data_IF_600141153877
#
_entry.id   IF_600141153877
#
_cell.length_a   1.000
_cell.length_b   1.000
_cell.length_c   1.000
_cell.angle_alpha   90.00
_cell.angle_beta   90.00
_cell.angle_gamma   90.00
#
_symmetry.space_group_name_H-M   'P 1'
#
loop_
_entity.id
_entity.type
_entity.pdbx_description
1 polymer ?
#
# COMPACT_ATOMS: atom_id res chain seq x y z
N UNK A 1 -29.86 13.96 -4.24
CA UNK A 1 -28.73 14.38 -4.77
C UNK A 1 -27.60 13.06 -4.36
N UNK A 2 -26.77 13.20 -5.32
CA UNK A 2 -25.58 11.89 -4.73
C UNK A 2 -24.41 12.54 -3.77
N UNK A 3 -24.27 11.31 -3.06
CA UNK A 3 -23.44 11.78 -2.11
C UNK A 3 -22.09 12.20 -2.53
N UNK A 4 -20.95 13.09 -2.40
CA UNK A 4 -19.56 13.15 -3.29
C UNK A 4 -18.57 12.85 -1.79
N UNK A 5 -18.15 11.50 -2.09
CA UNK A 5 -16.93 11.68 -1.38
C UNK A 5 -15.47 12.22 -1.79
N UNK A 6 -14.88 12.58 -1.10
CA UNK A 6 -13.73 13.93 -1.07
C UNK A 6 -12.84 13.35 0.23
N UNK A 7 -11.77 13.05 -0.16
CA UNK A 7 -10.61 12.70 0.97
C UNK A 7 -9.46 12.50 0.57
N UNK A 8 -8.34 13.68 1.45
CA UNK A 8 -7.12 13.52 0.88
C UNK A 8 -6.11 13.31 2.47
N UNK A 9 -5.38 12.48 2.23
CA UNK A 9 -4.44 12.48 3.90
C UNK A 9 -3.55 14.12 4.02
N UNK A 10 -3.48 14.41 5.30
CA UNK A 10 -2.88 15.23 5.88
C UNK A 10 -1.64 15.08 5.72
N UNK A 11 -0.45 15.76 5.62
CA UNK A 11 1.14 15.76 5.78
C UNK A 11 1.64 15.40 4.05
N UNK A 12 2.56 15.73 3.97
CA UNK A 12 3.80 15.20 2.71
C UNK A 12 3.62 13.31 2.64
N UNK A 13 3.81 13.21 1.77
CA UNK A 13 3.48 11.33 1.57
C UNK A 13 4.98 11.98 0.47
N UNK A 14 6.20 10.90 0.82
CA UNK A 14 7.30 11.30 -0.31
C UNK A 14 6.45 10.20 -1.43
N UNK A 15 7.03 10.54 -2.84
CA UNK A 15 7.05 9.12 -3.62
C UNK A 15 8.24 8.88 -3.74
N UNK A 16 8.63 7.55 -3.63
CA UNK A 16 9.94 7.40 -3.77
C UNK A 16 10.01 6.03 -4.97
N UNK A 17 10.76 6.18 -6.01
CA UNK A 17 10.80 5.41 -6.68
C UNK A 17 11.15 4.11 -5.90
N UNK A 18 11.06 2.88 -6.64
CA UNK A 18 11.68 1.31 -6.06
C UNK A 18 12.85 1.43 -6.70
N UNK A 19 13.61 0.76 -6.55
CA UNK A 19 15.28 0.96 -7.28
C UNK A 19 14.83 -0.93 -7.85
N UNK A 20 14.52 -1.27 -7.78
CA UNK A 20 14.18 -2.78 -8.58
C UNK A 20 13.20 -3.20 -8.69
N UNK A 21 12.35 -4.27 -8.97
CA UNK A 21 11.18 -5.13 -9.06
C UNK A 21 10.77 -5.64 -7.85
N UNK A 22 11.36 -6.22 -7.14
CA UNK A 22 11.52 -6.95 -6.13
C UNK A 22 11.62 -5.86 -4.52
N UNK A 23 11.59 -4.47 -4.90
CA UNK A 23 12.20 -3.70 -3.58
C UNK A 23 10.65 -2.88 -3.32
N UNK A 24 9.66 -3.00 -4.10
CA UNK A 24 8.42 -2.35 -3.64
C UNK A 24 8.24 -1.92 -2.18
N UNK A 25 8.37 -2.95 -1.22
CA UNK A 25 7.99 -3.23 0.40
C UNK A 25 8.77 -2.09 1.06
N UNK A 26 10.05 -1.94 0.37
CA UNK A 26 10.89 -1.47 0.78
C UNK A 26 10.80 0.05 0.92
N UNK A 27 10.21 0.67 -0.35
CA UNK A 27 10.16 1.84 -0.99
C UNK A 27 8.23 2.66 -0.06
N UNK A 28 7.68 1.29 -0.24
CA UNK A 28 6.32 1.96 0.41
C UNK A 28 6.26 1.60 1.82
N UNK A 29 7.24 1.09 2.81
CA UNK A 29 7.62 0.61 4.09
C UNK A 29 8.45 2.57 4.57
N UNK A 30 9.15 3.40 3.63
CA UNK A 30 9.83 4.41 4.02
C UNK A 30 9.01 5.06 3.34
N UNK A 31 7.93 5.28 2.48
CA UNK A 31 7.37 6.44 2.65
C UNK A 31 5.75 6.20 3.88
N UNK A 32 5.48 5.38 3.72
CA UNK A 32 4.61 4.97 5.26
C UNK A 32 6.01 5.84 6.95
N UNK A 33 7.02 5.49 6.92
CA UNK A 33 7.79 5.51 7.94
C UNK A 33 7.65 7.26 8.12
N UNK A 34 8.44 7.81 6.73
CA UNK A 34 8.65 9.47 6.39
C UNK A 34 7.26 9.74 6.82
N UNK A 35 6.46 9.48 6.58
CA UNK A 35 5.01 10.01 6.30
C UNK A 35 4.74 10.24 8.04
N UNK A 36 4.62 8.84 8.81
CA UNK A 36 4.41 9.41 10.30
C UNK A 36 5.59 10.17 11.31
N UNK A 37 6.63 10.42 10.49
CA UNK A 37 7.58 10.91 11.47
C UNK A 37 7.73 12.47 10.96
N UNK A 38 7.37 12.67 9.61
CA UNK A 38 7.17 13.87 8.77
C UNK A 38 8.58 13.97 8.90
N UNK A 39 9.39 13.83 8.03
CA UNK A 39 10.87 13.54 7.83
C UNK A 39 10.95 12.38 6.70
N UNK A 40 11.46 13.08 5.50
CA UNK A 40 12.34 12.75 4.35
C UNK A 40 13.13 11.43 4.68
N UNK A 41 13.21 10.17 4.76
CA UNK A 41 14.06 9.15 5.15
C UNK A 41 14.65 8.69 3.38
N UNK A 42 15.91 8.23 3.09
CA UNK A 42 16.47 7.18 2.44
C UNK A 42 15.55 6.07 2.80
N UNK A 43 15.70 4.73 1.34
CA UNK A 43 15.27 3.37 1.89
C UNK A 43 16.28 2.89 2.42
N UNK A 44 17.33 3.54 2.41
CA UNK A 44 18.55 2.51 3.18
C UNK A 44 18.21 2.98 4.65
N UNK A 45 18.04 4.55 5.37
CA UNK A 45 17.86 4.98 6.49
C UNK A 45 16.93 4.71 7.05
N UNK A 46 15.68 4.16 6.46
CA UNK A 46 14.71 3.84 7.02
C UNK A 46 14.58 2.03 7.48
N UNK A 47 14.91 1.46 6.26
CA UNK A 47 15.28 0.18 6.27
C UNK A 47 16.32 -0.62 7.65
N UNK A 48 16.80 0.26 7.53
CA UNK A 48 18.05 0.02 8.83
C UNK A 48 17.78 -0.03 10.16
N UNK A 49 16.91 0.94 10.67
CA UNK A 49 15.97 1.45 11.38
C UNK A 49 15.19 -0.03 11.81
N UNK A 50 14.78 -1.10 10.89
CA UNK A 50 13.55 -2.10 11.03
C UNK A 50 14.08 -2.85 11.87
N UNK A 51 15.61 -3.26 12.23
CA UNK A 51 16.49 -4.39 12.70
C UNK A 51 16.29 -5.57 11.60
N UNK A 52 16.27 -6.75 12.23
CA UNK A 52 15.83 -7.90 11.28
C UNK A 52 16.91 -8.17 10.42
N UNK A 53 16.70 -8.70 9.10
CA UNK A 53 17.63 -9.35 8.15
C UNK A 53 16.62 -8.74 6.82
N UNK A 54 15.97 -7.36 7.13
CA UNK A 54 15.61 -6.41 6.17
C UNK A 54 16.12 -6.14 4.81
N UNK A 55 17.24 -5.15 5.72
CA UNK A 55 18.52 -4.52 5.23
C UNK A 55 19.27 -5.79 4.37
N UNK A 56 19.76 -6.87 4.97
CA UNK A 56 19.81 -7.60 3.86
C UNK A 56 18.85 -8.19 2.83
N UNK A 57 17.82 -8.18 2.63
CA UNK A 57 17.00 -8.35 1.82
C UNK A 57 16.91 -7.25 0.67
N UNK A 58 16.68 -5.77 1.30
CA UNK A 58 17.12 -5.26 0.40
C UNK A 58 18.40 -5.05 -0.58
N UNK A 59 19.56 -5.06 0.01
CA UNK A 59 20.59 -5.07 -0.39
C UNK A 59 20.47 -5.94 -1.73
N UNK A 60 20.08 -6.81 -1.82
CA UNK A 60 20.15 -8.53 -2.75
C UNK A 60 18.88 -8.22 -3.43
N UNK A 61 18.36 -7.35 -3.53
CA UNK A 61 16.75 -7.01 -4.10
C UNK A 61 15.88 -8.18 -4.39
N UNK A 62 15.70 -8.92 -2.79
CA UNK A 62 14.62 -9.52 -2.59
C UNK A 62 13.56 -9.05 -2.47
N UNK A 63 11.83 -10.20 -2.87
CA UNK A 63 11.38 -9.53 -2.31
C UNK A 63 10.54 -10.06 -0.98
N UNK A 64 9.81 -9.46 -0.54
CA UNK A 64 9.47 -9.49 0.92
C UNK A 64 8.37 -10.92 0.93
N UNK A 65 9.12 -11.92 1.09
CA UNK A 65 7.65 -13.10 1.73
C UNK A 65 6.82 -13.07 2.26
N UNK A 66 5.71 -14.00 2.28
CA UNK A 66 4.15 -12.66 2.27
C UNK A 66 4.09 -13.47 3.93
N UNK A 67 4.76 -14.50 4.37
CA UNK A 67 4.92 -14.52 6.24
C UNK A 67 5.50 -13.59 6.67
N UNK A 68 6.06 -13.28 6.01
CA UNK A 68 7.02 -11.53 6.31
C UNK A 68 6.08 -10.79 6.69
N UNK A 69 5.02 -10.21 5.97
CA UNK A 69 4.28 -9.18 6.10
C UNK A 69 3.92 -9.03 7.25
N UNK A 70 3.98 -9.89 8.39
CA UNK A 70 3.42 -9.23 10.08
C UNK A 70 4.53 -9.17 10.62
N UNK A 71 5.72 -9.50 10.57
CA UNK A 71 7.46 -9.10 11.02
C UNK A 71 7.03 -7.62 10.53
N UNK A 72 7.05 -7.56 8.93
CA UNK A 72 6.96 -5.91 8.32
C UNK A 72 6.42 -5.05 8.95
N UNK A 73 5.37 -5.25 9.30
CA UNK A 73 4.17 -4.24 10.02
C UNK A 73 5.05 -3.96 11.57
N UNK A 74 5.30 -4.77 11.96
CA UNK A 74 5.50 -4.91 13.49
C UNK A 74 6.55 -3.98 13.71
N UNK A 75 7.81 -4.21 12.57
CA UNK A 75 8.90 -3.45 12.50
C UNK A 75 9.14 -2.27 12.24
N UNK A 76 7.89 -1.46 11.35
CA UNK A 76 7.37 -0.11 10.88
C UNK A 76 6.25 0.28 11.64
N UNK A 77 5.95 -0.53 12.88
CA UNK A 77 5.15 -0.11 13.85
C UNK A 77 3.55 -0.23 13.26
N UNK A 78 3.36 -0.59 11.99
CA UNK A 78 2.27 -0.58 11.72
C UNK A 78 0.88 -1.54 11.90
N UNK A 79 0.02 -1.53 12.09
CA UNK A 79 -0.79 -2.88 12.23
C UNK A 79 -1.31 -2.99 10.63
N UNK A 80 -1.78 -4.35 10.43
CA UNK A 80 -2.38 -4.93 9.55
C UNK A 80 -4.19 -5.51 9.80
N UNK A 81 -4.58 -5.33 8.73
CA UNK A 81 -6.22 -5.87 8.74
C UNK A 81 -6.02 -7.15 7.93
N UNK A 82 -7.06 -8.37 8.47
CA UNK A 82 -6.64 -9.56 7.91
C UNK A 82 -7.86 -9.00 6.12
N UNK A 83 -7.59 -9.89 5.27
CA UNK A 83 -8.68 -9.86 3.99
C UNK A 83 -9.71 -9.67 4.32
N UNK A 84 -10.20 -8.73 3.58
CA UNK A 84 -11.83 -8.04 3.95
C UNK A 84 -12.11 -7.23 2.51
N UNK A 85 -13.50 -7.54 1.73
CA UNK A 85 -14.08 -6.80 0.95
C UNK A 85 -14.16 -5.57 0.97
N UNK A 86 -13.82 -4.39 0.78
CA UNK A 86 -13.76 -2.91 1.48
C UNK A 86 -14.81 -2.50 0.43
N UNK A 87 -15.59 -1.42 0.58
CA UNK A 87 -16.44 -0.45 0.21
C UNK A 87 -15.31 0.58 -0.07
N UNK A 88 -15.94 1.64 -0.59
CA UNK A 88 -15.89 3.12 -0.75
C UNK A 88 -15.34 3.91 0.42
N UNK A 89 -16.62 3.46 1.18
CA UNK A 89 -16.79 4.15 2.32
C UNK A 89 -16.30 3.79 3.59
N UNK A 90 -15.48 2.42 3.63
CA UNK A 90 -14.62 1.76 4.52
C UNK A 90 -13.11 2.12 3.81
N UNK A 91 -13.33 2.50 2.89
CA UNK A 91 -11.78 2.83 2.90
C UNK A 91 -11.64 4.34 2.92
N UNK A 92 -12.89 5.33 3.11
CA UNK A 92 -12.82 6.71 3.35
C UNK A 92 -12.59 6.37 4.74
N UNK A 93 -13.17 5.94 5.70
CA UNK A 93 -13.20 5.26 6.81
C UNK A 93 -11.49 5.29 7.28
N UNK A 94 -11.00 4.32 6.77
CA UNK A 94 -9.87 4.13 7.07
C UNK A 94 -8.41 5.10 6.95
N UNK A 95 -8.86 5.82 5.46
CA UNK A 95 -8.50 7.03 5.61
C UNK A 95 -8.01 8.39 6.22
N UNK A 96 -9.90 8.69 7.29
CA UNK A 96 -10.13 9.75 8.18
C UNK A 96 -9.64 9.00 9.38
N UNK A 97 -9.06 8.21 9.26
CA UNK A 97 -8.93 7.40 10.57
C UNK A 97 -7.19 7.15 11.34
N UNK A 98 -6.60 6.44 10.00
CA UNK A 98 -5.19 6.17 10.32
C UNK A 98 -4.64 6.88 9.44
N UNK A 99 -4.96 7.66 8.27
CA UNK A 99 -4.02 8.28 7.29
C UNK A 99 -3.68 6.94 6.16
N UNK A 100 -2.67 7.00 5.51
CA UNK A 100 -2.39 6.31 4.80
C UNK A 100 -2.60 5.01 4.74
N UNK A 101 -2.75 4.25 3.64
CA UNK A 101 -3.39 2.70 3.59
C UNK A 101 -2.07 2.12 2.32
N UNK A 102 -1.35 1.66 3.30
CA UNK A 102 0.02 0.59 2.59
C UNK A 102 -1.22 -0.66 2.42
N UNK A 103 -1.35 -1.18 0.84
CA UNK A 103 -2.06 -2.20 0.10
C UNK A 103 -1.12 -3.15 -0.31
N UNK A 104 -1.45 -4.17 -0.46
CA UNK A 104 -0.51 -5.23 -1.09
C UNK A 104 -1.45 -6.23 -2.16
N UNK A 105 -0.98 -5.65 -3.61
CA UNK A 105 -2.26 -6.54 -4.44
C UNK A 105 -1.48 -7.19 -5.92
N UNK A 106 -2.46 -7.60 -6.76
CA UNK A 106 -1.80 -8.22 -7.53
C UNK A 106 -2.33 -7.32 -8.97
N UNK A 107 -0.83 -6.99 -9.47
CA UNK A 107 -1.45 -5.89 -10.94
C UNK A 107 -1.94 -6.76 -12.08
N UNK A 108 -1.70 -8.06 -11.92
CA UNK A 108 -2.57 -8.69 -12.55
C UNK A 108 -3.21 -10.38 -12.59
N UNK A 109 -4.88 -9.27 -12.28
CA UNK A 109 -5.34 -10.09 -11.57
C UNK A 109 -6.21 -11.53 -12.63
N UNK A 110 -6.04 -11.22 -13.90
CA UNK A 110 -6.28 -12.44 -15.25
C UNK A 110 -5.08 -13.24 -15.51
N UNK A 111 -4.29 -13.03 -14.88
CA UNK A 111 -3.20 -13.68 -15.26
C UNK A 111 -2.81 -15.05 -14.21
N UNK A 112 -2.38 -16.00 -14.87
CA UNK A 112 -1.64 -17.38 -13.97
C UNK A 112 -0.38 -16.83 -12.71
N UNK A 113 0.24 -15.52 -13.84
CA UNK A 113 1.28 -15.11 -13.03
C UNK A 113 0.90 -13.94 -11.95
N UNK A 114 0.75 -14.39 -10.84
CA UNK A 114 0.56 -12.76 -10.01
C UNK A 114 1.93 -11.99 -9.62
N UNK A 115 1.58 -11.10 -10.28
CA UNK A 115 2.31 -9.40 -10.20
C UNK A 115 2.09 -9.04 -8.82
N UNK A 116 3.19 -9.09 -7.47
CA UNK A 116 2.41 -8.83 -6.31
C UNK A 116 2.95 -7.18 -5.64
N UNK A 117 2.10 -6.43 -5.79
CA UNK A 117 2.88 -5.44 -5.80
C UNK A 117 2.47 -4.53 -4.39
N UNK A 118 3.36 -3.62 -3.88
CA UNK A 118 2.77 -2.91 -2.72
C UNK A 118 3.12 -1.58 -3.10
N UNK A 119 1.69 -0.95 -2.73
CA UNK A 119 0.92 0.51 -3.21
C UNK A 119 0.74 1.60 -1.89
N UNK A 120 0.19 2.66 -2.10
CA UNK A 120 -0.43 3.26 -1.17
C UNK A 120 -1.46 4.26 -1.28
N UNK A 121 -2.34 3.98 -1.01
CA UNK A 121 -3.92 5.13 -0.62
C UNK A 121 -3.46 5.99 -0.03
N UNK A 122 -3.97 7.39 -0.31
CA UNK A 122 -3.75 8.64 0.06
C UNK A 122 -4.96 9.66 -0.30
N UNK A 123 -5.71 9.09 -1.17
CA UNK A 123 -7.17 9.32 -1.33
C UNK A 123 -8.25 8.79 -1.86
N UNK A 124 -9.11 9.18 -1.97
CA UNK A 124 -10.34 8.69 -2.18
C UNK A 124 -11.62 10.12 -3.14
N UNK A 125 -11.62 9.91 -5.10
CA UNK A 125 -12.60 11.36 -5.15
C UNK A 125 -13.80 10.97 -5.98
N UNK A 126 -14.98 11.03 -5.82
CA UNK A 126 -16.25 10.49 -6.79
C UNK A 126 -17.40 10.56 -6.39
N UNK A 127 -18.54 10.32 -6.92
CA UNK A 127 -19.94 10.07 -6.78
C UNK A 127 -19.69 8.69 -5.93
N UNK A 128 -20.94 8.71 -5.04
CA UNK A 128 -20.96 7.30 -3.97
C UNK A 128 -21.53 6.21 -4.95
N UNK A 129 -21.15 6.00 -5.77
CA UNK A 129 -21.21 4.83 -6.70
C UNK A 129 -19.89 4.15 -7.00
N UNK A 130 -19.53 3.18 -7.15
CA UNK A 130 -18.18 2.23 -7.21
C UNK A 130 -17.47 2.51 -8.28
N UNK A 131 -18.31 2.39 -9.53
CA UNK A 131 -18.22 2.98 -11.05
C UNK A 131 -17.72 4.44 -11.33
N UNK A 132 -17.65 4.99 -10.16
CA UNK A 132 -17.39 6.92 -10.40
C UNK A 132 -16.25 7.14 -9.43
N UNK A 133 -15.80 5.97 -8.79
CA UNK A 133 -14.80 6.42 -7.24
C UNK A 133 -13.46 5.91 -7.63
N UNK A 134 -12.70 7.28 -7.47
CA UNK A 134 -11.09 7.23 -7.99
C UNK A 134 -10.32 7.08 -6.40
N UNK A 135 -9.38 6.23 -6.51
CA UNK A 135 -8.60 6.37 -5.43
C UNK A 135 -6.89 6.81 -5.58
N UNK A 136 -6.65 7.57 -4.55
CA UNK A 136 -5.59 8.35 -5.44
C UNK A 136 -4.22 7.55 -5.07
N UNK A 137 -3.58 6.60 -5.69
CA UNK A 137 -2.57 5.51 -5.60
C UNK A 137 -0.93 6.34 -5.65
N UNK A 138 0.07 6.01 -4.97
CA UNK A 138 1.49 6.42 -4.59
C UNK A 138 1.80 5.10 -5.15
N UNK A 139 2.14 4.80 -6.57
CA UNK A 139 2.60 3.65 -7.24
C UNK A 139 4.46 3.45 -7.26
N UNK A 140 4.99 3.08 -6.33
CA UNK A 140 6.56 2.67 -6.35
C UNK A 140 7.42 2.18 -7.23
N UNK A 141 6.69 1.55 -8.21
CA UNK A 141 7.14 1.68 -9.43
C UNK A 141 7.06 3.28 -10.33
N UNK A 142 8.75 3.81 -10.29
CA UNK A 142 8.62 5.14 -11.17
C UNK A 142 8.09 5.87 -10.28
N UNK A 143 7.71 6.13 -9.13
CA UNK A 143 7.44 6.72 -7.76
C UNK A 143 6.70 8.15 -7.82
N UNK A 144 5.33 7.65 -8.76
CA UNK A 144 4.19 8.44 -8.87
C UNK A 144 3.25 8.42 -8.62
N UNK A 145 2.25 9.55 -8.47
CA UNK A 145 0.30 9.60 -7.85
C UNK A 145 -0.12 9.11 -9.25
N UNK A 146 -1.52 7.96 -9.22
CA UNK A 146 -2.31 7.71 -10.30
C UNK A 146 -3.55 7.86 -9.42
N UNK A 147 -4.64 8.24 -10.51
CA UNK A 147 -5.90 7.85 -10.19
C UNK A 147 -6.46 6.61 -10.38
N UNK A 148 -6.58 5.58 -9.63
CA UNK A 148 -7.31 4.12 -9.84
C UNK A 148 -9.00 3.85 -9.58
N UNK A 149 -9.66 3.65 -10.62
CA UNK A 149 -10.96 3.17 -10.60
C UNK A 149 -11.08 2.14 -9.44
N UNK A 150 -11.89 2.93 -8.10
CA UNK A 150 -12.24 1.77 -7.05
C UNK A 150 -12.61 0.32 -7.48
N UNK A 151 -13.18 0.03 -8.49
CA UNK A 151 -13.38 -1.45 -9.03
C UNK A 151 -12.43 -1.95 -10.01
N UNK A 152 -11.09 -0.95 -10.34
CA UNK A 152 -10.27 -1.77 -10.88
C UNK A 152 -9.29 -1.83 -9.47
N UNK A 153 -9.53 -1.26 -8.22
CA UNK A 153 -8.63 -1.55 -7.24
C UNK A 153 -8.95 -2.73 -6.73
N UNK A 154 -10.16 -2.93 -6.96
CA UNK A 154 -10.95 -3.95 -5.72
C UNK A 154 -10.69 -5.32 -6.64
N UNK A 155 -10.63 -5.39 -7.69
CA UNK A 155 -10.29 -6.62 -8.81
C UNK A 155 -8.78 -7.30 -8.40
N UNK A 156 -7.88 -5.96 -8.37
CA UNK A 156 -6.57 -6.57 -8.05
C UNK A 156 -6.34 -6.89 -6.54
N UNK A 157 -6.89 -6.34 -5.39
CA UNK A 157 -7.03 -6.48 -4.13
C UNK A 157 -7.71 -7.66 -3.69
N UNK A 158 -9.08 -8.15 -4.37
CA UNK A 158 -9.45 -9.44 -4.11
C UNK A 158 -9.07 -10.48 -4.52
N UNK A 159 -8.10 -10.38 -5.57
CA UNK A 159 -7.23 -11.59 -6.47
C UNK A 159 -6.75 -12.20 -5.72
N UNK A 160 -5.91 -11.66 -4.93
CA UNK A 160 -5.00 -12.32 -4.14
C UNK A 160 -5.20 -12.37 -2.93
N UNK A 161 -6.78 -12.34 -2.61
CA UNK A 161 -7.33 -13.27 -1.23
C UNK A 161 -7.69 -14.74 -2.02
N UNK A 162 -7.60 -14.93 -2.96
CA UNK A 162 -7.54 -16.39 -3.34
C UNK A 162 -6.10 -17.02 -2.96
N UNK A 163 -5.02 -16.28 -2.64
CA UNK A 163 -3.82 -17.12 -2.34
C UNK A 163 -3.45 -17.12 -1.38
N UNK A 164 -3.66 -18.20 -0.41
CA UNK A 164 -4.00 -18.34 1.27
C UNK A 164 -2.31 -17.83 1.75
N UNK A 165 -1.40 -17.57 1.24
CA UNK A 165 -0.39 -17.37 1.55
C UNK A 165 -0.09 -16.06 1.68
N UNK A 166 -1.38 -14.76 1.17
CA UNK A 166 -1.61 -13.91 1.61
C UNK A 166 -2.34 -13.30 2.55
N UNK A 167 -2.07 -13.59 3.70
CA UNK A 167 -3.26 -13.00 4.81
C UNK A 167 -2.84 -11.98 5.45
N UNK A 168 -2.01 -11.03 5.02
CA UNK A 168 -1.79 -9.43 5.28
C UNK A 168 -2.45 -8.42 4.15
N UNK A 169 -2.77 -7.82 4.12
CA UNK A 169 -3.01 -7.42 2.18
C UNK A 169 -3.18 -5.37 2.68
N UNK A 170 -3.26 -4.82 3.75
CA UNK A 170 -3.97 -3.99 3.81
C UNK A 170 -2.74 -3.80 6.02
N UNK A 171 -2.01 -2.59 5.29
CA UNK A 171 -1.17 -1.47 7.07
C UNK A 171 -1.50 -0.43 6.75
N UNK A 172 -1.33 -0.34 8.10
CA UNK A 172 -1.83 1.20 8.58
C UNK A 172 -1.26 1.69 9.78
N UNK A 173 -1.02 2.74 10.33
CA UNK A 173 -0.76 3.51 12.04
C UNK A 173 -1.95 3.16 12.78
#
# INVERSE_FOLDING_TARGET
MAETMYFTIAGEMPKIAQPSDSTCWAAVGTMMVSWRDQVSYSIETAIDNLGSDFRYLFDNNLSLMPDRNEDFATATGMKFNWPRCETPESILQLLQNYGPLLVIDDETPDSINFLRHARIIIGIDGESTPSKIYLSIINPDGGFTQDELFETFTAKYESLADDSRYKVQMMHY
#
